data_IF_013521304717
#
_entry.id   IF_013521304717
#
_cell.length_a   1.000
_cell.length_b   1.000
_cell.length_c   1.000
_cell.angle_alpha   90.00
_cell.angle_beta   90.00
_cell.angle_gamma   90.00
#
_symmetry.space_group_name_H-M   'P 1'
#
loop_
_entity.id
_entity.type
_entity.pdbx_description
1 polymer ?
#
# COMPACT_ATOMS: atom_id res chain seq x y z
N UNK A 1 -5.89 -2.93 17.39
CA UNK A 1 -4.40 -2.17 16.65
C UNK A 1 -4.00 -1.67 18.07
N UNK A 2 -2.35 -1.59 18.48
CA UNK A 2 -1.71 -1.19 19.79
C UNK A 2 -1.96 0.16 19.70
N UNK A 3 -2.39 -0.03 20.84
CA UNK A 3 -2.47 1.82 21.24
C UNK A 3 -0.90 2.51 21.23
N UNK A 4 -1.03 3.75 21.06
CA UNK A 4 0.17 4.61 21.27
C UNK A 4 1.27 3.80 20.33
N UNK A 5 1.18 3.54 19.53
CA UNK A 5 2.03 2.68 18.61
C UNK A 5 1.84 3.44 17.71
N UNK A 6 2.53 4.10 17.02
CA UNK A 6 2.04 4.69 15.26
C UNK A 6 1.97 3.66 13.99
N UNK A 7 1.01 3.89 13.40
CA UNK A 7 0.51 2.93 12.63
C UNK A 7 0.72 3.26 11.34
N UNK A 8 1.88 3.00 10.85
CA UNK A 8 1.90 3.08 9.27
C UNK A 8 1.74 2.31 8.16
N UNK A 9 0.90 3.18 6.88
CA UNK A 9 0.45 2.57 5.62
C UNK A 9 1.73 2.13 4.69
N UNK A 10 1.98 0.99 4.30
CA UNK A 10 2.94 0.92 3.38
C UNK A 10 2.74 1.91 2.08
N UNK A 11 3.83 2.36 1.52
CA UNK A 11 3.00 3.35 0.85
C UNK A 11 3.59 2.75 -0.64
N UNK A 12 4.34 1.48 -1.13
CA UNK A 12 4.34 0.91 -1.92
C UNK A 12 3.28 0.05 -2.43
N UNK A 13 2.36 -0.84 -1.22
CA UNK A 13 1.78 -1.41 -1.01
C UNK A 13 0.40 -0.59 -1.99
N UNK A 14 0.29 0.37 -1.23
CA UNK A 14 -0.84 1.42 -1.41
C UNK A 14 -1.36 1.96 -2.92
N UNK A 15 0.15 2.60 -3.21
CA UNK A 15 0.49 3.11 -4.68
C UNK A 15 -0.04 1.72 -5.58
N UNK A 16 0.99 0.50 -5.14
CA UNK A 16 0.70 -0.47 -6.36
C UNK A 16 -1.37 -1.11 -6.16
N UNK A 17 -1.94 -1.44 -4.94
CA UNK A 17 -2.89 -1.63 -5.11
C UNK A 17 -4.30 -0.01 -5.87
N UNK A 18 -3.28 0.85 -5.78
CA UNK A 18 -4.56 2.03 -6.28
C UNK A 18 -4.43 1.86 -7.81
N UNK A 19 -2.97 1.63 -8.53
CA UNK A 19 -2.18 1.37 -9.56
C UNK A 19 -2.73 0.23 -10.43
N UNK A 20 -3.19 -0.53 -9.64
CA UNK A 20 -4.66 -1.54 -10.06
C UNK A 20 -5.53 -1.59 -10.20
N UNK A 21 -6.12 -0.87 -9.52
CA UNK A 21 -7.90 -0.36 -10.10
C UNK A 21 -8.08 0.82 -10.85
N UNK A 22 -6.87 1.72 -10.98
CA UNK A 22 -7.11 2.68 -11.98
C UNK A 22 -6.67 2.32 -13.25
N UNK A 23 -5.88 1.41 -13.48
CA UNK A 23 -5.61 0.75 -14.89
C UNK A 23 -3.91 1.36 -15.51
N UNK A 24 -3.10 1.11 -15.91
CA UNK A 24 -1.80 1.72 -16.60
C UNK A 24 -2.58 2.86 -17.18
N UNK A 25 -3.17 2.51 -17.84
CA UNK A 25 -4.06 3.95 -18.80
C UNK A 25 -5.04 4.51 -18.78
N UNK A 26 -5.85 4.79 -17.79
CA UNK A 26 -7.17 5.74 -17.65
C UNK A 26 -7.40 6.35 -18.69
N UNK A 27 -8.87 6.08 -19.13
CA UNK A 27 -9.53 6.88 -19.99
C UNK A 27 -10.25 8.02 -19.78
N UNK A 28 -10.14 8.00 -18.48
CA UNK A 28 -11.48 9.33 -18.09
C UNK A 28 -10.07 10.13 -17.41
N UNK A 29 -9.98 11.25 -17.68
CA UNK A 29 -9.06 12.43 -17.09
C UNK A 29 -9.29 12.45 -15.82
N UNK A 30 -10.26 12.19 -14.80
CA UNK A 30 -9.88 12.22 -13.63
C UNK A 30 -9.08 10.86 -12.96
N UNK A 31 -9.16 9.68 -13.65
CA UNK A 31 -8.24 8.90 -13.24
C UNK A 31 -6.71 8.89 -13.82
N UNK A 32 -6.73 9.59 -14.93
CA UNK A 32 -5.31 10.14 -15.24
C UNK A 32 -4.48 10.79 -14.32
N UNK A 33 -5.79 11.74 -13.52
CA UNK A 33 -4.75 12.80 -12.56
C UNK A 33 -4.82 12.33 -11.49
N UNK A 34 -5.79 10.88 -10.92
CA UNK A 34 -5.68 10.33 -9.69
C UNK A 34 -4.65 9.28 -9.75
N UNK A 35 -4.05 9.01 -11.06
CA UNK A 35 -3.12 8.28 -11.25
C UNK A 35 -1.77 8.52 -11.20
N UNK A 36 -1.11 10.39 -11.55
CA UNK A 36 -0.12 11.13 -10.95
C UNK A 36 -0.22 11.29 -9.80
N UNK A 37 -1.20 11.65 -9.19
CA UNK A 37 -0.83 11.49 -7.48
C UNK A 37 -0.86 10.15 -6.81
N UNK A 38 -1.23 9.50 -7.16
CA UNK A 38 -0.73 8.19 -7.04
C UNK A 38 0.72 7.57 -6.87
N UNK A 39 1.26 7.72 -8.45
CA UNK A 39 2.69 7.59 -8.38
C UNK A 39 4.08 8.56 -8.02
N UNK A 40 3.14 10.12 -7.32
CA UNK A 40 4.02 10.62 -6.39
C UNK A 40 3.98 10.41 -5.34
N UNK A 41 3.28 9.39 -4.75
CA UNK A 41 3.07 8.63 -2.97
C UNK A 41 4.64 8.43 -2.66
N UNK A 42 5.04 7.73 -3.77
CA UNK A 42 6.74 7.08 -2.82
C UNK A 42 7.81 8.39 -3.26
N UNK A 43 7.67 8.93 -3.88
CA UNK A 43 8.19 10.17 -4.05
C UNK A 43 8.98 11.25 -3.22
N UNK A 44 7.77 11.42 -2.44
CA UNK A 44 7.70 12.14 -1.10
C UNK A 44 9.19 11.17 -0.12
N UNK A 45 10.22 12.82 0.22
CA UNK A 45 10.76 12.44 1.32
C UNK A 45 11.18 13.33 2.40
N UNK A 46 10.28 14.44 2.26
CA UNK A 46 10.44 15.20 3.70
C UNK A 46 8.94 16.17 3.69
N UNK A 47 8.99 16.65 4.79
CA UNK A 47 7.49 17.18 5.21
C UNK A 47 7.12 18.56 4.29
N UNK A 48 8.04 18.70 4.06
CA UNK A 48 7.50 19.85 2.76
C UNK A 48 7.05 19.64 1.40
N UNK A 49 7.37 18.72 0.76
CA UNK A 49 6.74 17.60 -0.17
C UNK A 49 5.47 16.51 0.21
N UNK A 50 5.48 16.41 1.17
CA UNK A 50 4.23 15.79 2.11
C UNK A 50 3.50 16.93 1.61
N UNK A 51 3.35 17.90 2.71
CA UNK A 51 2.50 18.93 2.25
C UNK A 51 2.06 19.53 1.01
N UNK A 52 3.21 19.68 -0.08
CA UNK A 52 2.62 20.04 -1.67
C UNK A 52 1.80 18.80 -1.80
N UNK A 53 1.88 17.50 -1.63
CA UNK A 53 1.27 16.20 -1.92
C UNK A 53 0.12 16.70 -1.34
N UNK A 54 -0.54 16.24 -0.14
CA UNK A 54 -1.52 16.61 0.50
C UNK A 54 -2.47 18.04 -0.15
N UNK A 55 -1.98 18.76 -0.39
CA UNK A 55 -2.83 19.89 -1.21
C UNK A 55 -3.05 19.72 -2.66
N UNK A 56 -2.00 18.58 -3.32
CA UNK A 56 -2.50 18.73 -4.48
C UNK A 56 -3.45 17.64 -4.79
N UNK A 57 -3.87 16.64 -3.51
CA UNK A 57 -4.52 15.39 -3.51
C UNK A 57 -5.88 16.33 -3.00
N UNK A 58 -5.74 17.43 -1.86
CA UNK A 58 -7.28 18.41 -1.59
C UNK A 58 -7.77 19.16 -3.26
N UNK A 59 -6.82 19.21 -3.78
CA UNK A 59 -6.99 20.53 -5.00
C UNK A 59 -7.79 19.50 -6.04
N UNK A 60 -7.59 18.00 -5.83
CA UNK A 60 -8.10 17.38 -7.10
C UNK A 60 -9.09 16.69 -6.62
N UNK A 61 -9.49 16.45 -5.02
CA UNK A 61 -10.95 16.08 -4.46
C UNK A 61 -11.98 17.40 -4.74
N UNK A 62 -11.53 18.57 -4.67
CA UNK A 62 -11.93 19.68 -4.64
C UNK A 62 -12.84 19.80 -6.19
N UNK A 63 -12.34 19.46 -7.18
CA UNK A 63 -12.40 19.65 -8.72
C UNK A 63 -13.22 18.68 -8.97
N UNK A 64 -12.98 16.83 -8.45
CA UNK A 64 -13.71 16.08 -8.97
C UNK A 64 -14.73 14.91 -8.40
N UNK A 65 -14.86 15.60 -7.22
CA UNK A 65 -15.60 14.87 -6.27
C UNK A 65 -16.63 14.30 -6.93
N UNK A 66 -17.70 15.37 -7.82
CA UNK A 66 -19.13 15.00 -8.14
C UNK A 66 -18.50 13.95 -8.84
N UNK A 67 -17.59 13.91 -10.02
CA UNK A 67 -17.50 12.80 -10.76
C UNK A 67 -16.81 11.31 -10.20
N UNK A 68 -16.31 11.11 -9.29
CA UNK A 68 -16.04 10.45 -8.77
C UNK A 68 -17.05 9.50 -7.58
N UNK A 69 -17.96 10.78 -7.63
CA UNK A 69 -19.48 10.30 -6.07
C UNK A 69 -20.48 10.15 -7.49
N UNK A 70 -20.52 10.03 -8.58
CA UNK A 70 -21.60 9.67 -9.72
C UNK A 70 -22.25 8.64 -9.85
N UNK A 71 -23.30 8.45 -10.31
CA UNK A 71 -24.48 7.20 -10.01
C UNK A 71 -24.76 7.01 -10.60
N UNK A 72 -24.89 5.08 -11.22
CA UNK A 72 -25.66 5.21 -12.12
C UNK A 72 -26.86 4.83 -11.71
N UNK A 73 -27.75 4.37 -12.43
CA UNK A 73 -29.00 4.00 -12.00
C UNK A 73 -29.50 3.12 -12.33
N UNK A 74 -30.16 1.79 -12.08
CA UNK A 74 -30.99 0.51 -13.25
C UNK A 74 -32.06 0.99 -13.13
N UNK A 75 -32.48 0.11 -14.50
CA UNK A 75 -33.58 0.54 -15.24
C UNK A 75 -34.99 0.81 -14.28
N UNK A 76 -34.98 -0.21 -12.95
CA UNK A 76 -35.94 0.72 -12.17
C UNK A 76 -36.13 1.22 -11.22
N UNK A 77 -34.81 2.38 -11.45
CA UNK A 77 -34.41 3.51 -10.70
C UNK A 77 -34.52 3.07 -9.35
N UNK A 78 -34.64 2.06 -9.02
CA UNK A 78 -34.81 2.07 -7.55
C UNK A 78 -33.02 1.26 -6.91
N UNK A 79 -32.72 0.87 -7.49
CA UNK A 79 -31.20 0.38 -7.47
C UNK A 79 -30.24 1.29 -8.21
N UNK A 80 -29.05 1.64 -7.20
CA UNK A 80 -28.05 2.44 -8.09
C UNK A 80 -26.51 1.87 -7.39
N UNK A 81 -25.98 2.46 -8.53
CA UNK A 81 -24.42 2.13 -8.29
C UNK A 81 -23.42 2.95 -8.27
N UNK A 82 -22.23 3.37 -7.91
CA UNK A 82 -21.39 4.13 -8.07
C UNK A 82 -20.72 4.12 -10.19
N UNK A 83 -20.72 5.11 -10.54
CA UNK A 83 -20.33 4.41 -11.88
C UNK A 83 -18.84 4.41 -12.26
N UNK A 84 -17.94 4.96 -11.09
CA UNK A 84 -16.67 4.56 -11.16
C UNK A 84 -16.02 4.08 -9.92
N UNK A 85 -16.45 2.98 -9.71
CA UNK A 85 -16.68 2.19 -8.49
C UNK A 85 -14.88 2.14 -8.48
N UNK A 86 -13.83 1.55 -9.09
CA UNK A 86 -12.25 1.68 -9.13
C UNK A 86 -12.00 2.99 -9.01
N UNK A 87 -12.20 3.94 -9.42
CA UNK A 87 -11.67 5.80 -9.16
C UNK A 87 -11.86 5.68 -7.68
N UNK A 88 -13.14 5.80 -7.61
CA UNK A 88 -13.83 6.18 -6.13
C UNK A 88 -13.17 4.76 -5.14
N UNK A 89 -12.52 3.50 -5.30
CA UNK A 89 -11.95 2.85 -4.54
C UNK A 89 -10.83 2.92 -4.35
N UNK A 90 -10.33 3.82 -5.11
CA UNK A 90 -8.79 4.36 -5.41
C UNK A 90 -8.49 5.60 -4.07
N UNK A 91 -9.53 6.78 -5.18
CA UNK A 91 -9.52 7.80 -4.19
C UNK A 91 -9.69 7.70 -2.61
N UNK A 92 -10.78 6.92 -2.20
CA UNK A 92 -10.91 6.70 -0.71
C UNK A 92 -9.79 5.97 0.07
N UNK A 93 -9.27 5.02 -0.59
CA UNK A 93 -7.75 4.28 -0.02
C UNK A 93 -7.09 5.32 0.34
N UNK A 94 -6.80 6.20 -0.66
CA UNK A 94 -5.98 7.29 -0.13
C UNK A 94 -6.40 8.43 0.77
N UNK A 95 -7.63 8.75 0.80
CA UNK A 95 -8.49 9.89 1.84
C UNK A 95 -8.36 8.64 2.76
N UNK A 96 -9.20 8.07 3.15
CA UNK A 96 -8.70 7.35 5.05
C UNK A 96 -7.54 6.97 5.15
N UNK A 97 -6.22 6.52 4.71
CA UNK A 97 -4.89 6.64 4.63
C UNK A 97 -4.24 7.66 4.73
N UNK A 98 -4.52 9.01 4.72
CA UNK A 98 -3.54 10.22 4.38
C UNK A 98 -3.32 10.37 5.78
N UNK A 99 -3.38 10.23 6.90
CA UNK A 99 -2.59 10.68 8.10
C UNK A 99 -2.09 9.49 8.79
N UNK A 100 -1.43 8.47 8.17
CA UNK A 100 -1.25 7.44 8.26
C UNK A 100 -0.03 6.51 6.56
N UNK A 101 -0.10 7.55 5.98
CA UNK A 101 0.95 7.63 5.21
C UNK A 101 2.33 7.67 4.86
N UNK A 102 2.54 8.75 5.74
CA UNK A 102 3.78 9.61 6.03
C UNK A 102 4.15 9.85 7.74
N UNK A 103 3.96 8.64 8.42
CA UNK A 103 4.60 8.67 9.83
C UNK A 103 5.94 8.28 9.65
N UNK A 104 7.05 8.25 8.74
CA UNK A 104 8.31 7.84 8.08
C UNK A 104 9.28 9.36 8.44
N UNK A 105 8.10 9.89 8.32
CA UNK A 105 9.23 11.50 7.98
C UNK A 105 9.14 12.37 9.53
N UNK A 106 8.00 12.05 10.72
CA UNK A 106 7.76 12.05 12.02
C UNK A 106 8.69 11.05 12.63
N UNK A 107 8.70 9.67 12.76
CA UNK A 107 9.54 8.92 13.68
C UNK A 107 10.56 8.73 12.84
N UNK A 108 11.82 8.09 13.51
CA UNK A 108 13.10 7.62 13.60
C UNK A 108 13.21 6.40 13.07
N UNK A 109 13.58 5.67 12.00
CA UNK A 109 13.54 3.81 12.07
C UNK A 109 13.02 3.59 11.81
N UNK A 110 11.33 4.13 11.36
CA UNK A 110 10.01 3.83 10.36
C UNK A 110 10.67 3.84 8.96
N UNK A 111 10.76 2.81 8.11
CA UNK A 111 11.03 2.91 6.78
C UNK A 111 9.49 2.86 6.14
N UNK A 112 9.50 3.96 5.01
CA UNK A 112 8.48 4.04 4.19
C UNK A 112 7.46 2.95 3.40
N UNK A 113 8.31 1.97 2.94
CA UNK A 113 7.89 0.74 2.54
C UNK A 113 8.57 -0.50 2.86
N UNK A 114 8.35 -1.72 2.90
CA UNK A 114 8.18 -3.13 3.37
C UNK A 114 9.03 -3.60 2.50
N UNK A 115 9.89 -3.26 1.35
CA UNK A 115 11.22 -3.60 0.77
C UNK A 115 12.14 -5.03 1.17
N UNK A 116 12.68 -4.06 2.21
CA UNK A 116 13.28 -5.16 3.32
C UNK A 116 12.54 -6.52 3.52
N UNK A 117 11.43 -6.32 4.05
CA UNK A 117 10.45 -7.98 4.46
C UNK A 117 10.23 -8.53 2.98
N UNK A 118 9.93 -7.78 2.08
CA UNK A 118 9.83 -8.67 1.04
C UNK A 118 10.61 -9.42 0.18
N UNK A 119 11.61 -9.24 -0.09
CA UNK A 119 13.11 -9.35 -0.24
C UNK A 119 13.16 -10.88 1.17
N UNK A 120 13.43 -10.93 2.32
CA UNK A 120 13.29 -11.79 2.63
C UNK A 120 12.13 -12.95 2.89
N UNK A 121 11.33 -12.55 2.90
CA UNK A 121 9.94 -13.15 2.11
C UNK A 121 10.07 -14.08 0.99
N UNK A 122 10.52 -13.78 -0.16
CA UNK A 122 10.88 -14.13 -1.24
C UNK A 122 11.87 -15.16 -1.00
N UNK A 123 13.24 -14.76 -0.19
CA UNK A 123 14.05 -15.72 -0.02
C UNK A 123 13.30 -17.22 0.29
N UNK A 124 12.74 -17.15 1.50
CA UNK A 124 11.81 -18.23 2.06
C UNK A 124 10.97 -18.47 1.67
N UNK A 125 10.46 -17.86 0.31
CA UNK A 125 9.05 -18.80 -0.13
C UNK A 125 9.92 -19.39 -0.85
N UNK A 126 11.51 -18.97 -1.89
CA UNK A 126 12.05 -19.99 -2.57
C UNK A 126 12.15 -20.84 -2.24
N UNK A 127 13.10 -21.30 -1.04
CA UNK A 127 13.30 -22.54 -0.02
C UNK A 127 12.33 -23.18 -0.06
N UNK A 128 11.30 -22.40 0.66
CA UNK A 128 9.68 -23.63 0.70
C UNK A 128 9.64 -24.04 -0.40
N UNK A 129 9.87 -23.53 -1.74
CA UNK A 129 9.48 -23.83 -3.15
C UNK A 129 10.16 -25.31 -3.75
N UNK A 130 10.97 -25.33 -2.79
CA UNK A 130 11.44 -26.95 -2.95
C UNK A 130 11.56 -27.89 -2.73
N UNK A 131 10.43 -27.40 -1.62
CA UNK A 131 9.89 -28.68 -0.48
C UNK A 131 8.31 -28.35 -0.95
N UNK A 132 7.64 -28.52 -2.01
CA UNK A 132 6.17 -28.28 -2.59
C UNK A 132 5.28 -29.60 -1.77
N UNK A 133 5.73 -31.13 -1.30
CA UNK A 133 5.50 -32.12 -1.20
C UNK A 133 5.08 -32.07 1.07
N UNK A 134 5.45 -31.06 1.55
CA UNK A 134 5.45 -30.85 2.87
C UNK A 134 4.29 -30.84 3.65
N UNK A 135 3.64 -31.61 4.54
CA UNK A 135 2.51 -31.30 4.60
C UNK A 135 2.42 -29.87 5.53
N UNK A 136 0.98 -29.58 5.64
CA UNK A 136 0.86 -27.81 6.77
C UNK A 136 1.65 -27.77 7.82
N UNK A 137 1.81 -28.91 8.93
CA UNK A 137 2.51 -29.09 10.10
C UNK A 137 4.02 -29.12 9.63
N UNK A 138 4.80 -29.45 8.85
CA UNK A 138 5.97 -29.46 8.49
C UNK A 138 6.22 -28.12 7.45
N UNK A 139 5.46 -27.55 7.11
CA UNK A 139 6.35 -26.07 6.47
C UNK A 139 5.97 -25.55 7.19
N UNK A 140 4.81 -25.52 8.46
CA UNK A 140 4.98 -24.52 10.01
C UNK A 140 6.37 -24.78 10.24
N UNK A 141 7.00 -26.20 10.62
CA UNK A 141 8.09 -26.11 11.38
C UNK A 141 9.69 -25.90 10.97
N UNK A 142 9.33 -25.91 9.13
CA UNK A 142 9.94 -25.35 8.46
C UNK A 142 10.80 -23.70 8.47
N UNK A 143 9.39 -23.16 8.34
CA UNK A 143 9.80 -21.32 8.74
C UNK A 143 10.28 -21.36 9.83
N UNK A 144 9.55 -22.09 11.26
CA UNK A 144 10.21 -21.61 12.31
C UNK A 144 11.90 -21.91 12.41
N UNK A 145 12.33 -23.14 11.99
CA UNK A 145 13.50 -23.56 11.88
C UNK A 145 14.43 -22.50 11.10
N UNK A 146 13.85 -22.03 9.68
CA UNK A 146 14.10 -20.89 8.86
C UNK A 146 14.46 -19.62 9.93
N UNK A 147 13.52 -19.11 10.43
CA UNK A 147 14.18 -17.72 11.05
C UNK A 147 14.81 -18.41 12.29
N UNK A 148 14.74 -19.02 13.06
CA UNK A 148 15.76 -19.80 13.89
C UNK A 148 17.13 -19.66 13.97
N UNK A 149 17.49 -20.14 12.91
CA UNK A 149 18.69 -20.45 12.18
C UNK A 149 19.20 -19.00 12.06
N UNK A 150 18.27 -18.25 10.85
CA UNK A 150 18.90 -17.02 10.63
C UNK A 150 18.93 -15.83 11.85
N UNK A 151 18.16 -15.81 12.88
CA UNK A 151 18.43 -15.00 13.67
C UNK A 151 20.24 -15.14 14.54
N UNK A 152 19.97 -17.00 14.99
CA UNK A 152 21.34 -16.86 15.38
C UNK A 152 22.47 -16.60 14.82
N UNK A 153 22.46 -16.89 12.98
CA UNK A 153 23.52 -16.23 11.90
C UNK A 153 23.99 -15.13 12.06
N UNK A 154 22.98 -13.92 12.61
CA UNK A 154 23.41 -12.61 12.46
C UNK A 154 24.05 -12.25 13.80
N UNK A 155 23.91 -12.97 15.07
CA UNK A 155 24.03 -12.93 15.59
C UNK A 155 25.33 -12.67 16.27
N UNK A 156 26.16 -14.09 15.30
CA UNK A 156 27.38 -14.22 15.17
C UNK A 156 28.15 -13.47 14.37
N UNK A 157 27.88 -12.68 13.90
CA UNK A 157 28.34 -11.81 12.58
C UNK A 157 28.06 -9.81 12.88
N UNK A 158 28.03 -8.99 14.20
CA UNK A 158 27.68 -8.20 14.82
C UNK A 158 28.55 -8.09 15.83
N UNK A 159 29.59 -9.18 16.60
CA UNK A 159 30.18 -8.63 17.62
C UNK A 159 31.62 -8.27 17.28
N UNK A 160 31.61 -7.23 16.75
CA UNK A 160 33.28 -6.63 16.25
C UNK A 160 32.75 -5.17 16.55
#
# INVERSE_FOLDING_TARGET
>A
MIPDVPHQRCLVHTQRFCQSLLTRHPKTEVGVQLLEIVKCLNHVKNKYEKVIWIKWFERFEKRHIDQINERTYAKDKKHWWHAHKNLRRSYRTLKISINNLFLYLDYHGLSKDTNALESEFKHLKQRLSVHKGLTRKRKINFIKWYFYLKSRYHQKHHTF
#
